data_IF_623099508249
#
_entry.id   IF_623099508249
#
_cell.length_a   1.000
_cell.length_b   1.000
_cell.length_c   1.000
_cell.angle_alpha   90.00
_cell.angle_beta   90.00
_cell.angle_gamma   90.00
#
_symmetry.space_group_name_H-M   'P 1'
#
loop_
_entity.id
_entity.type
_entity.pdbx_description
1 polymer ?
#
# COMPACT_ATOMS: atom_id res chain seq x y z
N UNK A 1 -21.81 -0.48 -0.77
CA UNK A 1 -21.92 0.95 0.18
C UNK A 1 -21.98 0.77 1.65
N UNK A 2 -23.90 0.76 1.69
CA UNK A 2 -24.65 0.27 2.68
C UNK A 2 -23.73 -0.59 3.82
N UNK A 3 -23.03 -1.72 3.39
CA UNK A 3 -22.32 -2.83 4.20
C UNK A 3 -21.17 -2.17 4.84
N UNK A 4 -20.49 -1.45 3.59
CA UNK A 4 -19.13 -0.95 4.29
C UNK A 4 -19.23 -0.53 5.23
N UNK A 5 -20.02 0.94 5.42
CA UNK A 5 -20.63 1.89 6.23
C UNK A 5 -20.77 1.29 7.56
N UNK A 6 -21.87 0.40 7.40
CA UNK A 6 -22.29 -0.53 8.90
C UNK A 6 -21.25 -1.65 9.48
N UNK A 7 -20.35 -1.93 8.88
CA UNK A 7 -18.65 -2.66 9.16
C UNK A 7 -17.81 -1.49 9.78
N UNK A 8 -17.17 -0.31 9.04
CA UNK A 8 -16.68 0.82 9.93
C UNK A 8 -17.36 1.27 11.09
N UNK A 9 -18.96 1.64 11.21
CA UNK A 9 -19.31 1.86 12.18
C UNK A 9 -19.44 0.88 13.35
N UNK A 10 -18.96 -0.20 13.17
CA UNK A 10 -18.57 -1.33 14.36
C UNK A 10 -16.88 -0.94 14.73
N UNK A 11 -15.76 -0.72 14.28
CA UNK A 11 -15.09 -0.30 14.44
C UNK A 11 -14.66 1.17 15.32
N UNK A 12 -15.81 2.00 14.37
CA UNK A 12 -15.67 3.72 15.53
C UNK A 12 -16.47 2.86 16.99
N UNK A 13 -17.85 2.24 16.78
CA UNK A 13 -18.01 2.05 17.94
C UNK A 13 -17.31 1.32 19.44
N UNK A 14 -16.43 0.71 18.79
CA UNK A 14 -15.50 -0.46 20.10
C UNK A 14 -14.42 1.06 20.17
N UNK A 15 -14.19 2.50 19.96
CA UNK A 15 -13.35 3.13 20.11
C UNK A 15 -12.28 3.87 19.03
N UNK A 16 -12.82 3.27 17.41
CA UNK A 16 -11.97 3.60 16.54
C UNK A 16 -11.78 4.67 15.67
N UNK A 17 -10.89 5.44 15.83
CA UNK A 17 -10.93 6.73 15.25
C UNK A 17 -10.73 6.53 13.39
N UNK A 18 -9.37 5.88 13.15
CA UNK A 18 -8.90 6.20 11.55
C UNK A 18 -8.87 4.71 10.55
N UNK A 19 -9.74 4.68 9.71
CA UNK A 19 -9.02 3.86 8.89
C UNK A 19 -7.96 4.05 7.97
N UNK A 20 -7.29 3.08 7.92
CA UNK A 20 -6.69 3.62 6.54
C UNK A 20 -6.73 2.38 5.41
N UNK A 21 -7.63 2.56 4.65
CA UNK A 21 -8.03 1.98 3.04
C UNK A 21 -6.58 1.99 2.01
N UNK A 22 -5.77 1.10 1.46
CA UNK A 22 -5.00 0.87 0.64
C UNK A 22 -5.18 -0.17 -0.48
N UNK A 23 -6.69 -0.04 -0.76
CA UNK A 23 -7.11 -0.04 -2.46
C UNK A 23 -6.09 1.03 -3.11
N UNK A 24 -5.74 -0.08 -4.00
CA UNK A 24 -4.65 0.44 -4.67
C UNK A 24 -5.68 0.65 -6.26
N UNK A 25 -4.83 1.07 -7.42
CA UNK A 25 -5.54 1.26 -9.15
C UNK A 25 -5.20 -0.53 -9.25
N UNK A 26 -6.33 -1.19 -9.73
CA UNK A 26 -6.24 -2.57 -10.55
C UNK A 26 -6.80 -3.35 -9.52
N UNK A 27 -7.32 -2.93 -8.21
CA UNK A 27 -8.02 -3.04 -7.12
C UNK A 27 -9.61 -3.20 -6.83
N UNK A 28 -9.87 -2.08 -7.25
CA UNK A 28 -11.45 -1.23 -6.88
C UNK A 28 -11.46 0.15 -6.18
N UNK A 29 -10.42 0.54 -6.00
CA UNK A 29 -10.26 1.82 -5.47
C UNK A 29 -11.54 2.74 -5.98
N UNK A 30 -12.50 3.68 -4.45
CA UNK A 30 -13.30 4.41 -5.44
C UNK A 30 -13.14 5.36 -4.24
N UNK A 31 -12.35 6.69 -4.61
CA UNK A 31 -12.41 7.52 -3.52
C UNK A 31 -13.49 8.55 -3.19
N UNK A 32 -14.76 8.67 -4.30
CA UNK A 32 -16.30 8.83 -3.71
C UNK A 32 -17.07 8.31 -2.71
N UNK A 33 -16.89 6.74 -2.70
CA UNK A 33 -17.20 5.67 -2.03
C UNK A 33 -16.33 6.28 -0.55
N UNK A 34 -15.34 5.88 -0.25
CA UNK A 34 -14.30 5.99 0.90
C UNK A 34 -14.63 7.40 1.50
N UNK A 35 -14.89 8.62 0.50
CA UNK A 35 -15.57 9.93 1.22
C UNK A 35 -16.84 9.61 1.66
N UNK A 36 -17.80 9.21 1.09
CA UNK A 36 -19.28 9.30 1.48
C UNK A 36 -19.05 8.12 3.02
N UNK A 37 -18.29 6.91 3.19
CA UNK A 37 -18.46 6.03 3.90
C UNK A 37 -17.69 6.85 5.12
N UNK A 38 -16.64 7.97 5.42
CA UNK A 38 -16.26 8.77 6.18
C UNK A 38 -17.32 9.55 6.79
N UNK A 39 -17.92 10.20 5.90
CA UNK A 39 -19.09 10.93 6.04
C UNK A 39 -20.46 10.19 6.82
N UNK A 40 -20.91 9.15 6.73
CA UNK A 40 -21.50 8.24 7.11
C UNK A 40 -21.27 7.55 8.51
N UNK A 41 -20.21 7.32 8.94
CA UNK A 41 -19.47 7.01 10.04
C UNK A 41 -18.65 7.52 11.25
N UNK A 42 -18.33 8.90 10.73
CA UNK A 42 -17.73 9.71 11.45
C UNK A 42 -16.68 9.54 11.45
N UNK A 43 -15.92 8.56 11.14
CA UNK A 43 -14.17 8.26 11.28
C UNK A 43 -13.79 9.52 10.08
N UNK A 44 -12.05 9.16 10.68
CA UNK A 44 -11.48 9.55 9.73
C UNK A 44 -11.26 8.42 8.46
N UNK A 45 -10.70 8.69 7.30
CA UNK A 45 -10.08 7.47 6.23
C UNK A 45 -9.34 8.11 5.53
N UNK A 46 -8.08 7.49 5.88
CA UNK A 46 -6.84 7.53 4.96
C UNK A 46 -7.00 6.80 3.65
N UNK A 47 -6.93 7.24 2.73
CA UNK A 47 -7.15 6.57 0.95
C UNK A 47 -5.75 6.66 0.44
N UNK A 48 -5.38 5.05 -0.13
CA UNK A 48 -3.87 4.89 -0.44
C UNK A 48 -4.33 5.29 -2.15
N UNK A 49 -3.08 5.14 -2.87
CA UNK A 49 -2.89 5.60 -4.28
C UNK A 49 -1.80 4.36 -4.43
N UNK A 50 -1.07 4.23 -5.84
CA UNK A 50 -0.43 3.44 -6.32
C UNK A 50 -0.84 1.94 -7.12
N UNK A 51 -0.19 1.29 -7.19
CA UNK A 51 -0.66 -0.15 -8.30
C UNK A 51 -0.47 -1.82 -7.29
N UNK A 52 -1.14 -2.61 -6.96
CA UNK A 52 -1.32 -3.49 -6.84
C UNK A 52 -0.34 -4.38 -7.52
N UNK A 53 -0.51 -5.89 -7.17
CA UNK A 53 0.38 -6.64 -8.08
C UNK A 53 0.25 -6.77 -9.78
N UNK A 54 0.88 -7.20 -10.71
CA UNK A 54 1.33 -6.80 -11.92
C UNK A 54 0.58 -7.52 -12.84
N UNK A 55 -0.17 -8.42 -12.01
CA UNK A 55 -1.69 -8.88 -12.51
C UNK A 55 -3.15 -8.50 -12.49
N UNK A 56 -2.99 -7.03 -11.71
CA UNK A 56 -3.91 -6.20 -11.62
C UNK A 56 -3.73 -5.11 -12.21
N UNK A 57 -2.49 -4.87 -13.17
CA UNK A 57 -2.22 -3.71 -13.70
C UNK A 57 -2.97 -3.47 -15.10
N UNK A 58 -3.76 -1.74 -14.97
CA UNK A 58 -4.33 -2.09 -16.25
C UNK A 58 -3.69 -1.58 -17.54
N UNK A 59 -4.34 -2.00 -18.62
CA UNK A 59 -4.08 -2.04 -19.83
C UNK A 59 -2.83 -0.62 -20.01
N UNK A 60 -1.86 -0.90 -20.41
CA UNK A 60 -0.76 0.27 -20.65
C UNK A 60 0.39 0.63 -20.10
N UNK A 61 -0.11 -0.09 -19.11
CA UNK A 61 0.73 -0.09 -18.02
C UNK A 61 2.38 -0.07 -18.08
N UNK A 62 2.74 -1.28 -18.96
CA UNK A 62 4.01 -1.47 -19.89
C UNK A 62 4.47 -0.21 -20.38
N UNK A 63 4.12 0.62 -21.34
CA UNK A 63 4.21 1.62 -21.80
C UNK A 63 4.83 3.17 -21.14
N UNK A 64 4.33 2.68 -19.61
CA UNK A 64 4.78 4.01 -18.93
C UNK A 64 6.29 3.95 -18.35
N UNK A 65 6.72 5.04 -18.07
CA UNK A 65 8.07 5.13 -17.83
C UNK A 65 7.90 5.36 -16.12
N UNK A 66 9.06 5.25 -15.24
CA UNK A 66 8.92 5.50 -14.04
C UNK A 66 8.61 6.88 -13.56
N UNK A 67 9.04 7.38 -14.54
CA UNK A 67 8.60 9.56 -13.74
C UNK A 67 7.01 9.33 -14.58
N UNK A 68 6.24 8.25 -14.98
CA UNK A 68 5.16 8.50 -15.34
C UNK A 68 4.43 8.20 -14.72
N UNK A 69 4.63 6.97 -13.81
CA UNK A 69 3.69 6.14 -12.82
C UNK A 69 3.97 7.13 -11.39
N UNK A 70 5.28 7.75 -11.40
CA UNK A 70 5.69 8.88 -10.14
C UNK A 70 4.78 9.87 -10.05
N UNK A 71 4.60 10.77 -11.59
CA UNK A 71 4.00 11.98 -11.38
C UNK A 71 2.12 11.71 -11.29
N UNK A 72 2.23 10.07 -11.33
CA UNK A 72 0.45 9.88 -11.24
C UNK A 72 0.12 9.79 -9.86
N UNK A 73 1.22 9.23 -8.96
CA UNK A 73 1.51 9.25 -7.24
C UNK A 73 1.13 10.22 -6.61
N UNK A 74 2.25 11.21 -7.41
CA UNK A 74 2.12 12.66 -6.82
C UNK A 74 0.97 13.70 -7.38
N UNK A 75 0.52 13.26 -8.25
CA UNK A 75 -0.57 14.56 -8.12
C UNK A 75 -1.51 13.79 -7.59
N UNK A 76 -1.96 12.31 -6.95
CA UNK A 76 -2.55 11.63 -6.08
C UNK A 76 -2.75 11.99 -4.83
N UNK A 77 -0.91 12.53 -4.45
CA UNK A 77 -1.52 13.00 -3.09
C UNK A 77 -1.33 14.47 -2.96
N UNK A 78 -0.91 14.90 -4.04
CA UNK A 78 -0.84 16.39 -3.88
C UNK A 78 -2.15 17.39 -4.20
N UNK A 79 -2.88 16.84 -5.55
CA UNK A 79 -3.81 17.20 -6.21
C UNK A 79 -5.13 16.74 -6.09
N UNK A 80 -5.32 15.55 -6.23
CA UNK A 80 -6.82 14.40 -5.98
C UNK A 80 -6.30 13.40 -6.88
N UNK A 81 -7.12 12.11 -7.03
CA UNK A 81 -7.75 11.15 -7.63
C UNK A 81 -8.68 11.87 -9.63
N UNK A 82 -7.92 11.85 -9.91
CA UNK A 82 -9.18 12.00 -11.15
C UNK A 82 -9.50 13.53 -10.94
N UNK A 83 -10.61 14.04 -11.24
CA UNK A 83 -11.40 15.05 -11.23
C UNK A 83 -11.91 14.94 -9.76
N UNK A 84 -12.25 14.03 -8.74
CA UNK A 84 -12.48 13.86 -7.72
C UNK A 84 -12.19 15.18 -6.72
N UNK A 85 -10.63 15.82 -6.74
CA UNK A 85 -9.94 16.21 -5.37
C UNK A 85 -9.88 15.68 -4.46
N UNK A 86 -10.12 14.24 -4.52
CA UNK A 86 -9.57 13.66 -2.85
C UNK A 86 -8.52 13.20 -2.54
N UNK A 87 -7.82 13.38 -2.08
CA UNK A 87 -5.82 13.25 -2.16
C UNK A 87 -5.96 12.29 -0.73
N UNK A 88 -4.99 11.18 -2.11
CA UNK A 88 -4.60 9.95 -0.80
C UNK A 88 -3.71 10.92 0.12
N UNK A 89 -3.32 9.76 1.49
CA UNK A 89 -2.06 10.10 2.63
C UNK A 89 -1.58 9.34 2.92
N UNK A 90 -1.60 8.22 1.74
CA UNK A 90 -0.35 7.45 1.90
C UNK A 90 -0.15 7.01 0.81
N UNK A 91 0.81 6.53 0.19
CA UNK A 91 1.28 5.50 -1.22
C UNK A 91 1.54 3.66 -1.05
N UNK A 92 0.10 3.59 -1.67
CA UNK A 92 0.21 2.12 -1.06
C UNK A 92 -1.00 1.34 -1.07
N UNK A 93 -1.39 0.27 -1.14
CA UNK A 93 -0.49 -1.16 -1.19
C UNK A 93 0.11 -0.82 -2.69
N UNK A 94 1.44 -0.67 -2.72
CA UNK A 94 2.11 -1.07 -4.21
C UNK A 94 2.29 -2.87 -3.59
N UNK A 95 1.44 -3.38 -4.66
CA UNK A 95 1.68 -5.18 -4.77
C UNK A 95 2.89 -5.44 -5.43
N UNK A 96 3.89 -6.40 -4.76
CA UNK A 96 4.59 -7.27 -5.13
C UNK A 96 4.02 -8.64 -5.08
N UNK A 97 4.68 -9.51 -6.60
CA UNK A 97 4.50 -10.71 -6.65
C UNK A 97 6.17 -11.54 -5.94
N UNK A 98 5.96 -12.77 -6.47
CA UNK A 98 7.52 -13.05 -6.04
C UNK A 98 7.99 -14.14 -7.20
N UNK A 99 8.89 -14.25 -8.09
CA UNK A 99 9.56 -12.89 -8.19
C UNK A 99 9.03 -12.00 -8.37
N UNK A 100 9.86 -10.59 -8.10
CA UNK A 100 8.99 -9.18 -8.70
C UNK A 100 9.43 -8.83 -10.45
N UNK A 101 8.67 -8.86 -11.16
CA UNK A 101 8.11 -8.31 -12.38
C UNK A 101 8.42 -7.33 -11.98
N UNK A 102 8.88 -6.74 -13.73
CA UNK A 102 9.51 -5.83 -14.52
C UNK A 102 8.34 -4.29 -14.18
N UNK A 103 6.95 -4.62 -14.39
CA UNK A 103 6.03 -3.55 -13.95
C UNK A 103 6.17 -3.54 -12.81
N UNK A 104 6.31 -4.06 -12.04
CA UNK A 104 6.23 -3.89 -10.15
C UNK A 104 7.46 -3.40 -9.46
N UNK A 105 8.66 -3.70 -10.01
CA UNK A 105 9.75 -2.61 -9.97
C UNK A 105 9.97 -1.83 -10.39
N UNK A 106 9.16 -1.46 -11.55
CA UNK A 106 8.68 0.42 -11.81
C UNK A 106 8.04 1.06 -10.92
N UNK A 107 7.06 -0.07 -10.44
CA UNK A 107 5.98 0.90 -9.81
C UNK A 107 6.77 1.36 -8.02
N UNK A 108 7.44 0.43 -7.66
CA UNK A 108 8.07 0.53 -6.45
C UNK A 108 8.74 1.67 -6.57
N UNK A 109 9.75 1.68 -7.94
CA UNK A 109 10.68 2.75 -7.80
C UNK A 109 9.84 4.23 -8.07
N UNK A 110 9.07 4.25 -8.64
CA UNK A 110 8.08 5.34 -9.00
C UNK A 110 7.60 6.07 -7.46
N UNK A 111 7.11 4.54 -6.73
CA UNK A 111 6.42 4.70 -5.39
C UNK A 111 7.74 5.90 -4.38
N UNK A 112 9.35 5.10 -4.73
CA UNK A 112 9.96 5.59 -3.71
C UNK A 112 10.48 7.66 -4.20
N UNK A 113 10.41 7.72 -5.59
CA UNK A 113 10.40 9.13 -6.17
C UNK A 113 9.09 9.68 -5.43
N UNK A 114 8.21 9.45 -5.65
CA UNK A 114 6.95 9.77 -4.78
C UNK A 114 7.11 10.29 -3.84
N UNK A 115 7.26 9.61 -2.68
CA UNK A 115 7.91 9.57 -1.13
C UNK A 115 8.27 10.83 -1.49
N UNK A 116 9.77 10.67 -2.27
CA UNK A 116 10.58 11.44 -1.70
C UNK A 116 10.37 13.30 -2.04
N UNK A 117 9.03 12.81 -3.06
CA UNK A 117 8.61 14.29 -3.38
C UNK A 117 7.87 14.74 -2.27
N UNK A 118 7.00 14.32 -2.35
CA UNK A 118 5.46 14.41 -1.54
C UNK A 118 5.63 14.33 0.69
N UNK A 119 6.60 13.17 0.51
CA UNK A 119 7.00 13.02 2.03
C UNK A 119 6.24 11.96 2.68
N UNK A 120 5.03 11.35 1.58
CA UNK A 120 4.31 10.37 2.61
C UNK A 120 4.74 8.96 2.32
N UNK A 121 3.86 8.28 3.46
CA UNK A 121 5.02 7.27 3.57
C UNK A 121 4.16 6.17 2.61
N UNK A 122 4.91 5.28 2.37
CA UNK A 122 4.62 3.95 1.57
C UNK A 122 4.07 2.29 2.40
N UNK A 123 3.52 1.85 1.93
CA UNK A 123 3.24 0.79 2.59
C UNK A 123 2.89 -0.37 1.44
N UNK A 124 3.52 -1.46 1.72
CA UNK A 124 3.53 -2.49 0.48
C UNK A 124 3.45 -4.11 1.11
N UNK A 125 2.98 -4.53 -0.15
CA UNK A 125 2.34 -6.17 -0.12
C UNK A 125 3.52 -6.87 -0.88
N UNK A 126 4.39 -7.25 0.00
CA UNK A 126 5.20 -8.45 -0.45
C UNK A 126 4.86 -9.20 -0.71
N UNK A 127 6.02 -10.19 -1.99
CA UNK A 127 5.55 -11.36 -2.20
C UNK A 127 5.99 -12.46 -0.87
N UNK A 128 5.83 -13.90 -1.40
CA UNK A 128 5.53 -14.29 0.52
C UNK A 128 6.85 -15.06 0.25
N UNK A 129 7.68 -15.05 -0.71
CA UNK A 129 9.13 -15.86 -0.06
C UNK A 129 9.66 -14.72 1.11
N UNK A 130 10.55 -14.99 1.94
CA UNK A 130 11.10 -14.59 2.95
C UNK A 130 12.46 -13.31 2.54
N UNK A 131 12.91 -13.82 0.94
CA UNK A 131 13.26 -12.54 0.31
C UNK A 131 12.66 -11.65 0.28
N UNK A 132 11.63 -11.72 -0.12
CA UNK A 132 10.77 -10.60 -1.15
C UNK A 132 10.66 -9.27 -0.32
N UNK A 133 10.25 -9.11 0.77
CA UNK A 133 10.53 -7.73 2.06
C UNK A 133 12.03 -7.06 1.59
N UNK A 134 13.03 -8.04 1.17
CA UNK A 134 14.50 -7.52 1.39
C UNK A 134 14.51 -7.08 0.42
N UNK A 135 14.27 -7.49 -0.85
CA UNK A 135 14.36 -7.07 -2.44
C UNK A 135 13.53 -5.61 -2.48
N UNK A 136 12.00 -5.77 -1.74
CA UNK A 136 11.42 -4.58 -1.84
C UNK A 136 11.93 -3.31 -1.16
N UNK A 137 12.46 -3.31 0.09
CA UNK A 137 13.52 -2.13 0.75
C UNK A 137 15.21 -2.13 0.12
N UNK A 138 15.48 -2.77 -0.64
CA UNK A 138 16.64 -2.69 -1.59
C UNK A 138 16.20 -1.88 -3.14
N UNK A 139 14.95 -2.27 -3.22
CA UNK A 139 14.81 -1.24 -4.76
C UNK A 139 14.25 -0.14 -4.06
N UNK A 140 13.55 0.23 -3.01
CA UNK A 140 12.94 1.58 -2.72
C UNK A 140 13.73 2.48 -2.12
N UNK A 141 15.26 1.51 -1.62
CA UNK A 141 16.04 2.35 -0.83
C UNK A 141 17.27 2.61 -2.01
N UNK A 142 17.01 2.48 -2.89
CA UNK A 142 18.21 2.11 -4.01
C UNK A 142 17.61 3.70 -5.23
N UNK A 143 16.31 3.78 -5.03
CA UNK A 143 15.80 4.98 -5.39
C UNK A 143 15.57 5.96 -4.41
N UNK A 144 16.47 6.67 -3.49
CA UNK A 144 16.20 7.02 -1.98
C UNK A 144 15.26 7.34 -1.78
N UNK A 145 14.29 6.45 -1.19
CA UNK A 145 13.22 5.83 -0.16
C UNK A 145 13.82 6.57 1.29
N UNK A 146 13.14 7.30 1.72
CA UNK A 146 13.02 7.08 3.67
C UNK A 146 12.36 5.90 3.95
N UNK A 147 13.07 4.70 4.28
CA UNK A 147 12.90 3.38 4.70
C UNK A 147 12.10 3.62 6.17
N UNK A 148 12.61 4.41 6.81
CA UNK A 148 11.99 4.78 8.06
C UNK A 148 10.10 5.17 7.90
N UNK A 149 9.68 5.57 6.89
CA UNK A 149 8.42 5.61 6.56
C UNK A 149 8.04 4.53 5.48
N UNK A 150 8.41 3.43 5.68
CA UNK A 150 7.74 2.31 4.66
C UNK A 150 7.35 1.34 5.81
N UNK A 151 6.46 0.93 5.46
CA UNK A 151 5.13 -0.10 6.26
C UNK A 151 5.53 -1.77 5.12
N UNK A 152 5.95 -2.88 5.79
CA UNK A 152 5.68 -3.56 5.02
C UNK A 152 4.79 -4.81 5.70
N UNK A 153 3.63 -5.37 5.44
CA UNK A 153 2.70 -5.69 5.52
C UNK A 153 3.12 -7.52 5.54
N UNK A 154 1.80 -8.10 5.76
CA UNK A 154 1.81 -9.22 5.31
C UNK A 154 2.64 -10.47 6.50
N UNK A 155 3.47 -9.70 7.03
CA UNK A 155 4.58 -10.19 7.56
C UNK A 155 4.71 -11.97 8.17
N UNK A 156 3.04 -12.41 8.89
CA UNK A 156 2.62 -13.48 9.50
C UNK A 156 2.83 -14.16 8.31
N UNK A 157 2.28 -14.48 7.56
CA UNK A 157 2.49 -15.22 6.16
C UNK A 157 3.64 -15.28 5.76
N UNK A 158 4.74 -14.46 5.52
CA UNK A 158 6.04 -14.56 5.02
C UNK A 158 6.64 -15.15 5.96
N UNK A 159 7.10 -14.89 7.12
CA UNK A 159 8.24 -15.59 7.86
C UNK A 159 8.01 -16.38 9.03
N UNK A 160 8.61 -17.20 9.22
CA UNK A 160 8.34 -18.47 9.56
C UNK A 160 9.00 -18.55 11.22
N UNK A 161 9.73 -17.52 11.46
CA UNK A 161 11.28 -17.58 12.54
C UNK A 161 11.37 -16.20 12.42
N UNK A 162 11.66 -15.61 13.94
CA UNK A 162 11.54 -14.38 14.23
C UNK A 162 13.24 -13.54 14.13
N UNK A 163 14.18 -14.38 13.55
CA UNK A 163 15.36 -14.02 12.93
C UNK A 163 14.86 -13.27 11.36
N UNK A 164 15.00 -13.71 10.59
CA UNK A 164 14.32 -12.97 8.99
C UNK A 164 13.46 -11.38 9.65
N UNK A 165 12.34 -11.65 10.96
CA UNK A 165 11.93 -10.60 10.87
C UNK A 165 12.51 -9.36 11.43
N UNK A 166 13.83 -9.80 12.71
CA UNK A 166 14.54 -8.88 13.15
C UNK A 166 15.79 -8.61 12.29
N UNK A 167 16.19 -8.95 11.26
CA UNK A 167 16.97 -8.88 9.69
C UNK A 167 16.14 -7.99 9.47
N UNK A 168 14.94 -8.12 8.97
CA UNK A 168 13.51 -7.10 8.56
C UNK A 168 13.78 -5.12 9.23
N UNK A 169 13.50 -5.85 10.40
CA UNK A 169 13.55 -4.95 11.73
C UNK A 169 14.69 -3.66 11.63
N UNK A 170 15.63 -4.34 11.14
CA UNK A 170 17.45 -3.76 11.18
C UNK A 170 17.57 -2.60 10.21
N UNK A 171 16.64 -2.58 8.88
CA UNK A 171 16.58 -2.23 8.11
C UNK A 171 15.95 -0.84 8.43
N UNK A 172 15.39 -1.00 9.63
CA UNK A 172 14.15 0.64 10.07
C UNK A 172 13.18 0.80 9.53
N UNK A 173 12.68 -0.27 8.67
CA UNK A 173 11.17 -0.05 8.51
C UNK A 173 10.22 -0.59 9.58
N UNK A 174 9.23 -0.42 9.40
CA UNK A 174 7.74 -0.56 9.98
C UNK A 174 7.21 -1.82 9.01
N UNK A 175 6.75 -3.05 10.56
CA UNK A 175 6.74 -4.30 10.47
C UNK A 175 5.27 -4.60 10.54
N UNK A 176 4.57 -4.96 9.99
CA UNK A 176 3.06 -4.90 9.85
C UNK A 176 2.62 -6.82 10.04
N UNK A 177 1.84 -7.18 10.90
CA UNK A 177 1.05 -7.93 11.65
C UNK A 177 -0.17 -8.10 11.21
N UNK A 178 -1.35 -8.43 10.26
CA UNK A 178 -2.59 -7.74 10.12
C UNK A 178 -3.15 -9.13 9.71
N UNK A 179 -3.06 -10.36 9.67
CA UNK A 179 -3.55 -11.29 9.52
C UNK A 179 -4.12 -12.47 10.74
N UNK A 180 -4.27 -11.60 11.73
CA UNK A 180 -4.97 -12.22 12.98
C UNK A 180 -6.10 -12.88 12.96
N UNK A 181 -6.64 -13.86 13.62
CA UNK A 181 -7.69 -14.86 13.56
C UNK A 181 -7.67 -15.49 12.46
N UNK A 182 -6.40 -15.39 11.43
CA UNK A 182 -6.81 -16.44 10.38
C UNK A 182 -6.06 -17.46 10.23
N UNK A 183 -6.94 -18.62 11.03
CA UNK A 183 -6.56 -19.95 11.30
C UNK A 183 -6.12 -20.87 10.28
N UNK A 184 -6.73 -20.61 8.94
CA UNK A 184 -6.91 -21.15 7.82
C UNK A 184 -7.10 -20.72 6.92
N UNK A 185 -5.68 -20.06 6.20
CA UNK A 185 -5.45 -19.19 4.44
C UNK A 185 -5.52 -20.13 3.81
N UNK A 186 -6.19 -19.90 3.13
CA UNK A 186 -5.60 -20.79 1.82
C UNK A 186 -4.51 -20.16 0.86
N UNK A 187 -4.10 -19.17 1.91
CA UNK A 187 -3.23 -18.34 1.37
C UNK A 187 -1.80 -18.86 1.80
N UNK A 188 -1.90 -19.71 2.57
CA UNK A 188 -0.40 -20.75 2.83
C UNK A 188 0.17 -21.35 1.78
#
# INVERSE_FOLDING_TARGET
EETAVAEAALFGRAGGGTIVDVTSVGIGRDPRALARIARGTGLNVVMGCGYYVGASHPEGMDGKSVDDVAREIVANVTEGVGDTGIRAGIIGELGCSWPLTDSERRVLRAGALAQRETGAAITVHPGRAEAAPLEVLDVLAGEGADVGRVVIGHLGRTYRDVGGVVDLARRGCYLEYDQFGWESSNFS
#
